data_IF_102029865519
#
_entry.id   IF_102029865519
#
_cell.length_a   1.000
_cell.length_b   1.000
_cell.length_c   1.000
_cell.angle_alpha   90.00
_cell.angle_beta   90.00
_cell.angle_gamma   90.00
#
_symmetry.space_group_name_H-M   'P 1'
#
loop_
_entity.id
_entity.type
_entity.pdbx_description
1 polymer ?
#
# COMPACT_ATOMS: atom_id res chain seq x y z
N UNK A 1 49.22 32.42 -6.46
CA UNK A 1 48.47 31.78 -5.02
C UNK A 1 46.94 32.25 -5.59
N UNK A 2 46.38 31.04 -6.29
CA UNK A 2 45.17 31.41 -6.03
C UNK A 2 44.84 30.23 -5.13
N UNK A 3 43.51 30.90 -4.42
CA UNK A 3 43.24 29.77 -3.34
C UNK A 3 42.23 28.57 -3.76
N UNK A 4 42.43 27.44 -3.25
CA UNK A 4 41.51 26.65 -3.68
C UNK A 4 39.88 26.41 -2.74
N UNK A 5 39.09 27.09 -2.88
CA UNK A 5 37.36 26.55 -2.50
C UNK A 5 37.19 25.08 -2.73
N UNK A 6 36.76 24.36 -1.82
CA UNK A 6 36.80 23.18 -1.93
C UNK A 6 35.32 23.25 -1.82
N UNK A 7 34.44 22.49 -2.94
CA UNK A 7 33.26 22.16 -2.85
C UNK A 7 32.51 21.60 -1.50
N UNK A 8 32.03 21.77 -0.49
CA UNK A 8 31.27 21.21 0.22
C UNK A 8 30.69 19.35 -0.33
N UNK A 9 30.71 18.64 0.07
CA UNK A 9 30.19 17.32 -0.42
C UNK A 9 29.25 16.93 0.39
N UNK A 10 28.16 17.09 0.10
CA UNK A 10 26.83 16.66 0.15
C UNK A 10 26.74 15.62 0.68
N UNK A 11 26.45 15.08 1.72
CA UNK A 11 26.22 13.49 2.62
C UNK A 11 24.75 13.24 2.47
N UNK A 12 24.27 11.88 2.19
CA UNK A 12 23.23 11.27 2.24
C UNK A 12 23.04 11.38 4.10
N UNK A 13 21.75 11.52 4.17
CA UNK A 13 21.01 11.04 5.77
C UNK A 13 21.41 9.37 5.64
N UNK A 14 20.96 8.53 4.75
CA UNK A 14 21.96 7.30 4.65
C UNK A 14 23.33 6.47 5.10
N UNK A 15 24.08 7.69 4.39
CA UNK A 15 25.58 7.74 4.78
C UNK A 15 25.72 8.56 6.55
N UNK A 16 24.96 8.93 6.66
CA UNK A 16 25.18 9.37 7.69
C UNK A 16 24.68 9.03 9.36
N UNK A 17 23.69 7.89 8.87
CA UNK A 17 23.20 6.77 9.39
C UNK A 17 24.41 5.52 9.80
N UNK A 18 24.43 5.30 8.30
CA UNK A 18 25.30 4.32 8.15
C UNK A 18 26.82 4.63 8.92
N UNK A 19 27.34 5.97 8.44
CA UNK A 19 28.15 6.30 9.28
C UNK A 19 28.57 5.94 11.18
N UNK A 20 27.34 6.60 11.51
CA UNK A 20 27.44 6.48 12.86
C UNK A 20 27.40 5.02 13.52
N UNK A 21 26.67 3.74 13.00
CA UNK A 21 26.61 2.96 12.78
C UNK A 21 27.82 1.90 13.02
N UNK A 22 28.49 2.24 11.90
CA UNK A 22 29.94 2.11 11.48
C UNK A 22 30.78 2.52 12.27
N UNK A 23 30.89 3.39 13.26
CA UNK A 23 31.54 4.21 14.41
C UNK A 23 31.08 3.70 15.91
N UNK A 24 29.95 2.67 15.64
CA UNK A 24 29.59 1.88 17.20
C UNK A 24 30.03 0.37 16.70
N UNK A 25 31.10 0.45 16.06
CA UNK A 25 31.17 -0.93 15.56
C UNK A 25 30.34 -2.08 14.68
N UNK A 26 29.12 -1.57 14.55
CA UNK A 26 28.34 -2.19 13.87
C UNK A 26 29.04 -3.29 12.63
N UNK A 27 28.93 -4.25 12.70
CA UNK A 27 29.33 -5.27 11.79
C UNK A 27 28.24 -6.13 11.17
N UNK A 28 27.04 -6.08 11.55
CA UNK A 28 26.28 -6.82 10.65
C UNK A 28 24.63 -5.76 10.48
N UNK A 29 24.39 -6.01 9.73
CA UNK A 29 22.34 -5.42 9.54
C UNK A 29 21.71 -6.18 9.02
N UNK A 30 20.33 -6.46 10.04
CA UNK A 30 19.44 -7.63 9.43
C UNK A 30 18.74 -7.03 9.24
N UNK A 31 17.59 -6.90 7.87
CA UNK A 31 16.52 -5.97 7.90
C UNK A 31 15.90 -6.64 6.17
N UNK A 32 14.76 -5.64 6.14
CA UNK A 32 13.74 -6.50 5.52
C UNK A 32 13.84 -5.13 4.17
N UNK A 33 14.77 -5.14 2.74
CA UNK A 33 14.65 -4.06 2.20
C UNK A 33 13.18 -3.66 1.63
N UNK A 34 13.23 -2.32 1.42
CA UNK A 34 11.91 -1.60 0.69
C UNK A 34 12.13 0.18 0.92
N UNK A 35 11.63 0.89 0.10
CA UNK A 35 11.74 2.39 0.57
C UNK A 35 10.84 2.53 2.02
N UNK A 36 12.18 3.63 2.88
CA UNK A 36 13.26 4.19 2.31
C UNK A 36 14.65 3.52 2.74
N UNK A 37 14.35 1.96 3.48
CA UNK A 37 15.40 0.96 4.30
C UNK A 37 16.80 0.72 3.08
N UNK A 38 16.29 1.01 1.31
CA UNK A 38 17.10 0.69 0.47
C UNK A 38 18.34 1.41 0.59
N UNK A 39 18.47 2.97 0.59
CA UNK A 39 19.38 3.65 0.42
C UNK A 39 20.27 3.49 2.06
N UNK A 40 19.91 3.16 3.06
CA UNK A 40 20.44 2.97 4.23
C UNK A 40 21.16 1.23 3.71
N UNK A 41 20.48 0.77 3.57
CA UNK A 41 21.14 -0.97 3.02
C UNK A 41 21.97 -0.88 2.40
N UNK A 42 22.16 -0.07 0.83
CA UNK A 42 23.40 0.45 -0.05
C UNK A 42 24.44 1.05 0.62
N UNK A 43 23.97 2.10 1.79
CA UNK A 43 24.72 2.52 2.21
C UNK A 43 25.83 1.89 3.18
N UNK A 44 25.01 1.07 3.65
CA UNK A 44 25.60 -0.26 4.79
C UNK A 44 26.86 -0.90 4.44
N UNK A 45 26.45 -1.37 2.93
CA UNK A 45 27.16 -2.16 2.15
C UNK A 45 28.59 -1.38 1.90
N UNK A 46 28.48 -0.48 1.38
CA UNK A 46 30.05 0.46 0.96
C UNK A 46 30.69 0.95 1.98
N UNK A 47 30.32 1.08 3.35
CA UNK A 47 30.57 1.41 4.53
C UNK A 47 31.51 -0.28 5.02
N UNK A 48 31.06 -1.60 4.11
CA UNK A 48 31.60 -2.42 4.98
C UNK A 48 30.78 -3.22 6.27
N UNK A 49 29.74 -2.58 6.51
CA UNK A 49 28.58 -3.08 7.21
C UNK A 49 27.91 -4.51 6.70
N UNK A 50 27.95 -5.51 7.16
CA UNK A 50 27.39 -6.75 6.61
C UNK A 50 26.01 -6.59 6.26
N UNK A 51 25.37 -6.09 5.59
CA UNK A 51 23.77 -6.50 5.42
C UNK A 51 23.40 -7.78 5.06
N UNK A 52 22.32 -8.18 5.95
CA UNK A 52 22.13 -9.49 5.60
C UNK A 52 19.75 -9.26 5.71
N UNK A 53 19.71 -9.40 4.04
CA UNK A 53 18.47 -9.09 3.87
C UNK A 53 17.47 -10.40 4.56
N UNK A 54 16.69 -10.36 5.60
CA UNK A 54 15.73 -11.34 6.41
C UNK A 54 14.49 -11.74 5.43
N UNK A 55 14.41 -10.97 3.93
CA UNK A 55 13.54 -11.46 2.84
C UNK A 55 14.39 -12.80 2.30
N UNK A 56 13.51 -13.92 2.25
CA UNK A 56 14.56 -14.84 1.61
C UNK A 56 13.93 -15.06 0.44
N UNK A 57 14.40 -14.79 -0.65
CA UNK A 57 13.70 -14.67 -2.39
C UNK A 57 14.84 -15.59 -2.73
N UNK A 58 14.03 -17.07 -2.91
CA UNK A 58 14.10 -17.77 -3.70
C UNK A 58 13.92 -17.13 -5.00
N UNK A 59 14.90 -16.55 -6.33
CA UNK A 59 14.45 -15.76 -7.40
C UNK A 59 14.16 -16.78 -8.51
N UNK A 60 13.10 -17.10 -9.18
CA UNK A 60 12.65 -17.46 -9.88
C UNK A 60 12.12 -16.39 -10.76
N UNK A 61 12.35 -15.35 -11.50
CA UNK A 61 12.74 -14.39 -12.30
C UNK A 61 12.71 -14.05 -14.05
N UNK A 62 11.88 -13.77 -14.82
CA UNK A 62 12.08 -13.70 -16.08
C UNK A 62 13.37 -12.78 -16.52
N UNK A 63 13.53 -11.74 -15.88
CA UNK A 63 14.49 -10.14 -16.24
C UNK A 63 15.56 -10.98 -15.40
N UNK A 64 17.16 -11.31 -15.98
CA UNK A 64 18.24 -11.41 -15.28
C UNK A 64 18.59 -10.26 -14.05
N UNK A 65 18.50 -9.16 -14.61
CA UNK A 65 18.79 -7.96 -13.65
C UNK A 65 18.34 -8.22 -12.21
N UNK A 66 16.91 -8.53 -12.28
CA UNK A 66 16.63 -8.61 -10.80
C UNK A 66 17.28 -10.34 -10.12
N UNK A 67 17.88 -10.93 -10.71
CA UNK A 67 18.90 -12.13 -9.82
C UNK A 67 19.88 -11.39 -9.25
N UNK A 68 19.76 -11.19 -7.82
CA UNK A 68 20.63 -10.83 -6.39
C UNK A 68 20.86 -9.68 -6.80
N UNK A 69 19.74 -8.67 -7.04
CA UNK A 69 19.73 -6.98 -7.41
C UNK A 69 19.74 -6.60 -5.40
N UNK A 70 19.16 -7.19 -4.69
CA UNK A 70 19.06 -7.27 -2.95
C UNK A 70 19.83 -7.88 -2.55
N UNK A 71 19.72 -9.83 -2.63
CA UNK A 71 20.20 -10.48 -1.61
C UNK A 71 20.99 -11.37 -2.68
N UNK A 72 21.97 -11.42 -2.52
CA UNK A 72 22.80 -12.88 -2.96
C UNK A 72 22.24 -14.04 -3.49
N UNK A 73 21.36 -14.56 -4.00
CA UNK A 73 20.83 -16.14 -3.59
C UNK A 73 21.73 -17.20 -4.07
N UNK A 74 21.50 -18.46 -3.19
CA UNK A 74 22.79 -19.59 -3.54
C UNK A 74 22.03 -20.10 -4.66
N UNK A 75 20.59 -19.93 -5.43
CA UNK A 75 20.39 -20.62 -6.72
C UNK A 75 19.82 -19.31 -7.12
N UNK A 76 19.99 -19.23 -8.63
CA UNK A 76 18.76 -18.39 -9.34
C UNK A 76 18.60 -19.23 -10.07
N UNK A 77 16.96 -18.88 -10.36
CA UNK A 77 16.52 -20.05 -11.95
C UNK A 77 15.66 -18.57 -13.25
N UNK A 78 16.27 -18.28 -13.99
CA UNK A 78 16.12 -17.48 -14.97
C UNK A 78 15.16 -17.80 -15.50
N UNK A 79 13.83 -17.76 -15.67
CA UNK A 79 13.22 -17.84 -17.04
C UNK A 79 11.18 -17.43 -16.35
N UNK A 80 10.32 -18.00 -17.11
CA UNK A 80 9.16 -17.91 -17.16
C UNK A 80 8.50 -18.76 -15.84
N UNK A 81 7.98 -18.17 -14.88
CA UNK A 81 7.78 -18.90 -13.64
C UNK A 81 6.79 -20.55 -14.06
N UNK A 82 6.06 -20.32 -15.08
CA UNK A 82 5.28 -21.50 -15.32
C UNK A 82 6.19 -22.57 -15.55
N UNK A 83 6.85 -22.11 -16.46
CA UNK A 83 8.36 -23.39 -17.65
C UNK A 83 9.33 -23.78 -16.40
N UNK A 84 9.76 -22.82 -15.15
CA UNK A 84 10.70 -23.34 -14.41
C UNK A 84 10.02 -24.23 -13.36
N UNK A 85 8.69 -23.71 -12.40
CA UNK A 85 7.36 -24.60 -12.00
C UNK A 85 7.35 -26.06 -12.55
N UNK A 86 7.10 -26.34 -14.12
CA UNK A 86 6.86 -27.49 -14.93
C UNK A 86 8.30 -28.44 -14.49
N UNK A 87 9.19 -27.54 -14.59
CA UNK A 87 10.87 -28.53 -14.96
C UNK A 87 10.83 -29.13 -13.33
N UNK A 88 10.74 -28.27 -12.24
CA UNK A 88 10.71 -28.64 -11.13
C UNK A 88 9.86 -29.68 -10.40
N UNK A 89 8.58 -29.99 -10.99
CA UNK A 89 7.70 -30.75 -10.93
C UNK A 89 8.23 -32.01 -11.65
N UNK A 90 8.95 -31.74 -12.83
CA UNK A 90 9.30 -32.82 -13.65
C UNK A 90 10.79 -33.54 -12.70
N UNK A 91 11.16 -32.82 -12.34
CA UNK A 91 12.24 -33.65 -11.28
C UNK A 91 11.99 -33.91 -9.73
N UNK A 92 10.71 -33.71 -8.68
CA UNK A 92 10.11 -34.27 -8.03
C UNK A 92 9.69 -35.49 -8.27
N UNK A 93 8.93 -35.85 -9.79
CA UNK A 93 8.13 -36.91 -10.07
C UNK A 93 9.25 -38.07 -10.35
N UNK A 94 11.03 -37.29 -10.33
CA UNK A 94 12.34 -38.71 -11.13
C UNK A 94 12.47 -38.64 -9.46
N UNK A 95 12.47 -37.57 -8.39
CA UNK A 95 13.11 -38.12 -7.06
C UNK A 95 12.02 -37.07 -6.08
N UNK A 96 11.10 -37.96 -5.37
CA UNK A 96 10.37 -37.93 -4.93
C UNK A 96 10.40 -36.49 -2.92
N UNK A 97 10.09 -36.28 -2.87
CA UNK A 97 10.25 -35.52 -1.78
C UNK A 97 9.51 -34.57 -1.17
N UNK A 98 9.10 -34.66 -0.02
CA UNK A 98 7.98 -34.17 1.11
C UNK A 98 8.19 -33.46 2.36
N UNK A 99 7.97 -32.58 2.51
CA UNK A 99 8.42 -32.17 4.07
C UNK A 99 7.43 -32.78 4.49
N UNK A 100 7.62 -33.31 5.98
CA UNK A 100 6.88 -33.92 6.85
C UNK A 100 5.75 -33.17 7.25
N UNK A 101 4.17 -33.48 6.88
CA UNK A 101 3.10 -32.81 7.26
C UNK A 101 2.89 -32.31 8.90
N UNK A 102 3.00 -33.26 9.54
CA UNK A 102 3.20 -33.46 10.86
C UNK A 102 4.26 -32.78 11.92
N UNK A 103 5.53 -32.18 10.40
CA UNK A 103 6.56 -31.52 11.20
C UNK A 103 6.15 -30.30 12.78
N UNK A 104 7.10 -30.20 13.31
CA UNK A 104 6.84 -28.70 14.71
C UNK A 104 6.47 -27.66 13.51
N UNK A 105 7.43 -27.53 12.45
CA UNK A 105 6.96 -26.49 11.96
C UNK A 105 5.64 -26.36 11.50
N UNK A 106 4.98 -26.97 10.77
CA UNK A 106 4.06 -27.04 10.28
C UNK A 106 2.78 -26.85 11.09
N UNK A 107 3.00 -27.76 12.88
CA UNK A 107 2.31 -27.44 13.61
C UNK A 107 2.41 -25.98 14.36
N UNK A 108 3.39 -25.21 14.06
CA UNK A 108 3.81 -23.98 14.87
C UNK A 108 2.59 -23.06 14.08
N UNK A 109 2.83 -22.91 13.03
CA UNK A 109 2.53 -22.01 11.68
C UNK A 109 1.05 -22.40 11.99
N UNK A 110 0.44 -23.56 11.42
CA UNK A 110 -1.04 -23.33 11.87
C UNK A 110 -1.94 -22.85 13.06
N UNK A 111 -0.66 -23.06 14.28
CA UNK A 111 -1.13 -22.15 15.29
C UNK A 111 -1.31 -21.17 15.25
N UNK A 112 0.17 -20.61 14.74
CA UNK A 112 0.03 -19.08 15.22
C UNK A 112 -1.04 -18.30 13.59
N UNK A 113 -1.62 -19.02 12.84
CA UNK A 113 -2.22 -18.81 11.54
C UNK A 113 -3.62 -18.87 12.60
N UNK A 114 -4.16 -19.45 13.19
CA UNK A 114 -5.45 -19.71 13.94
C UNK A 114 -5.42 -18.64 15.03
N UNK A 115 -4.47 -18.83 16.02
CA UNK A 115 -4.22 -17.02 16.84
C UNK A 115 -4.38 -16.08 15.86
N UNK A 116 -3.67 -15.66 15.03
CA UNK A 116 -3.95 -14.15 14.25
C UNK A 116 -5.58 -14.29 13.88
N UNK A 117 -6.24 -15.40 13.55
CA UNK A 117 -7.44 -15.53 12.51
C UNK A 117 -8.47 -15.01 13.91
N UNK A 118 -8.04 -15.68 15.09
CA UNK A 118 -8.94 -15.23 16.50
C UNK A 118 -9.02 -13.80 17.06
N UNK A 119 -7.45 -13.05 17.03
CA UNK A 119 -7.77 -11.90 17.22
C UNK A 119 -8.14 -11.13 16.06
N UNK A 120 -8.19 -11.01 15.00
CA UNK A 120 -8.97 -10.86 14.17
C UNK A 120 -10.25 -10.52 14.15
N UNK A 121 -10.98 -12.12 14.18
CA UNK A 121 -12.60 -11.75 14.73
C UNK A 121 -12.87 -11.19 15.92
N UNK A 122 -11.96 -11.29 17.25
CA UNK A 122 -12.66 -10.65 18.26
C UNK A 122 -12.64 -9.01 17.90
N UNK A 123 -11.81 -7.87 16.90
CA UNK A 123 -11.75 -6.77 16.61
C UNK A 123 -13.14 -6.72 15.89
N UNK A 124 -13.31 -7.73 14.84
CA UNK A 124 -14.81 -7.28 14.27
C UNK A 124 -15.96 -7.89 14.64
N UNK A 125 -16.11 -8.72 15.82
CA UNK A 125 -17.19 -8.49 17.03
C UNK A 125 -17.32 -7.45 17.95
N UNK A 126 -16.78 -6.26 17.23
CA UNK A 126 -16.98 -4.97 18.25
C UNK A 126 -18.28 -4.31 17.84
N UNK A 127 -19.18 -4.58 18.45
CA UNK A 127 -20.22 -3.59 18.08
C UNK A 127 -20.35 -1.61 18.45
N UNK A 128 -19.29 -1.33 18.77
CA UNK A 128 -18.70 0.40 18.86
C UNK A 128 -19.61 0.91 17.75
N UNK A 129 -20.27 2.17 18.11
CA UNK A 129 -20.29 3.17 16.51
C UNK A 129 -19.33 3.93 17.63
N UNK A 130 -18.77 4.94 16.44
CA UNK A 130 -18.84 4.45 14.96
C UNK A 130 -18.19 3.55 14.48
N UNK A 131 -18.53 2.80 13.92
CA UNK A 131 -17.34 1.38 13.45
C UNK A 131 -16.12 1.75 12.97
N UNK A 132 -15.66 0.44 13.37
CA UNK A 132 -13.68 0.16 13.43
C UNK A 132 -13.34 -0.38 11.69
N UNK A 133 -12.71 -0.43 11.12
CA UNK A 133 -11.78 -0.94 10.19
C UNK A 133 -12.41 -2.80 9.82
N UNK A 134 -12.23 -3.39 10.85
CA UNK A 134 -12.43 -5.01 11.22
C UNK A 134 -13.86 -4.76 10.93
N UNK A 135 -14.68 -4.08 11.79
CA UNK A 135 -16.55 -4.03 11.84
C UNK A 135 -16.76 -4.29 10.41
N UNK A 136 -16.28 -3.21 9.64
CA UNK A 136 -16.91 -3.02 7.97
C UNK A 136 -16.38 -4.14 7.52
N UNK A 137 -15.04 -3.60 7.26
CA UNK A 137 -14.16 -5.40 6.22
C UNK A 137 -14.71 -6.63 6.75
N UNK A 138 -15.25 -7.15 8.31
CA UNK A 138 -15.87 -8.31 8.58
C UNK A 138 -17.48 -8.55 7.54
N UNK A 139 -17.95 -7.74 7.86
CA UNK A 139 -19.29 -7.46 6.74
C UNK A 139 -19.28 -7.14 5.63
N UNK A 140 -18.44 -6.50 5.14
CA UNK A 140 -18.15 -7.11 3.77
C UNK A 140 -17.94 -8.16 3.27
N UNK A 141 -16.48 -8.60 3.81
CA UNK A 141 -15.67 -10.08 3.41
C UNK A 141 -17.62 -11.11 3.60
N UNK A 142 -18.36 -10.91 4.57
CA UNK A 142 -19.12 -12.16 4.51
C UNK A 142 -20.52 -12.20 3.57
N UNK A 143 -20.35 -11.22 2.50
CA UNK A 143 -21.26 -10.75 1.84
C UNK A 143 -20.29 -10.92 -0.23
N UNK A 144 -19.27 -10.59 0.22
CA UNK A 144 -18.55 -10.54 -1.22
C UNK A 144 -18.32 -12.26 -1.79
N UNK A 145 -19.09 -11.95 -3.39
CA UNK A 145 -18.72 -13.38 -4.15
C UNK A 145 -17.42 -13.35 -3.88
N UNK A 146 -17.00 -14.81 -3.93
CA UNK A 146 -15.91 -15.38 -3.79
C UNK A 146 -14.98 -15.41 -4.86
N UNK A 147 -15.25 -14.28 -6.56
CA UNK A 147 -14.92 -14.63 -7.24
C UNK A 147 -15.06 -13.03 -7.50
N UNK A 148 -15.43 -12.33 -7.25
CA UNK A 148 -15.40 -10.48 -7.13
C UNK A 148 -13.83 -10.11 -7.30
N UNK A 149 -13.54 -9.32 -8.39
CA UNK A 149 -12.80 -8.34 -8.10
C UNK A 149 -12.75 -7.53 -7.17
N UNK A 150 -11.50 -7.15 -6.53
CA UNK A 150 -11.80 -6.30 -4.90
C UNK A 150 -10.07 -5.59 -5.89
N UNK A 151 -10.54 -4.02 -6.50
CA UNK A 151 -10.11 -2.48 -6.09
C UNK A 151 -10.13 -1.84 -4.78
N UNK A 152 -8.44 -1.71 -4.46
CA UNK A 152 -8.51 -1.32 -2.84
C UNK A 152 -7.48 -0.11 -3.01
N UNK A 153 -7.32 0.86 -2.66
CA UNK A 153 -6.99 2.12 -2.05
C UNK A 153 -6.68 2.75 -0.84
N UNK A 154 -6.06 3.50 -0.48
CA UNK A 154 -5.53 4.36 0.76
C UNK A 154 -4.99 3.56 1.41
N UNK A 155 -4.76 4.24 3.04
CA UNK A 155 -3.36 3.86 3.75
C UNK A 155 -4.25 2.49 4.74
N UNK A 156 -4.51 2.53 5.88
CA UNK A 156 -5.40 1.56 6.62
C UNK A 156 -6.60 1.19 5.92
N UNK A 157 -7.45 1.74 5.25
CA UNK A 157 -8.14 0.99 3.88
C UNK A 157 -7.57 -0.21 3.26
N UNK A 158 -6.61 0.03 2.69
CA UNK A 158 -5.91 -0.65 1.81
C UNK A 158 -5.34 -1.80 2.57
N UNK A 159 -4.76 -1.96 3.55
CA UNK A 159 -3.82 -2.13 4.57
C UNK A 159 -4.45 -3.37 5.70
N UNK A 160 -5.37 -2.57 6.11
CA UNK A 160 -6.25 -3.88 7.27
C UNK A 160 -7.43 -4.36 6.12
N UNK A 161 -7.82 -3.35 4.59
CA UNK A 161 -8.86 -4.41 3.91
C UNK A 161 -7.60 -6.02 3.79
N UNK A 162 -6.47 -5.27 3.27
CA UNK A 162 -5.60 -6.88 2.42
C UNK A 162 -5.31 -7.91 3.71
N UNK A 163 -5.81 -7.86 5.17
CA UNK A 163 -6.10 -8.69 5.75
C UNK A 163 -6.91 -9.17 6.06
N UNK A 164 -8.13 -8.81 6.22
CA UNK A 164 -9.52 -8.96 5.56
C UNK A 164 -10.05 -9.53 4.53
N UNK A 165 -10.11 -8.32 3.55
CA UNK A 165 -11.02 -9.07 2.27
C UNK A 165 -9.99 -10.23 1.91
N UNK A 166 -10.55 -11.29 1.62
CA UNK A 166 -9.81 -12.88 1.11
C UNK A 166 -10.41 -12.19 -0.84
N UNK A 167 -9.24 -12.58 -1.27
CA UNK A 167 -8.89 -13.08 -2.82
C UNK A 167 -8.85 -14.35 -3.05
N UNK A 168 -9.62 -14.94 -3.78
CA UNK A 168 -9.85 -16.35 -3.62
C UNK A 168 -9.19 -16.91 -5.61
N UNK A 169 -8.92 -15.79 -6.21
CA UNK A 169 -8.50 -16.60 -7.54
C UNK A 169 -6.97 -15.41 -7.73
N UNK A 170 -6.76 -15.71 -8.85
CA UNK A 170 -5.45 -14.92 -9.11
C UNK A 170 -5.64 -13.27 -10.16
N UNK A 171 -5.38 -12.61 -10.25
CA UNK A 171 -6.03 -11.42 -10.78
C UNK A 171 -6.85 -11.07 -10.51
N UNK A 172 -7.59 -11.28 -8.98
CA UNK A 172 -9.14 -10.44 -8.67
C UNK A 172 -8.44 -9.61 -7.87
N UNK A 173 -7.36 -9.19 -7.51
CA UNK A 173 -7.02 -8.01 -6.34
C UNK A 173 -6.34 -6.94 -7.00
N UNK A 174 -6.44 -5.81 -7.58
CA UNK A 174 -5.79 -4.63 -8.07
C UNK A 174 -5.66 -3.94 -6.63
N UNK A 175 -4.48 -3.19 -6.29
CA UNK A 175 -4.58 -2.17 -5.05
C UNK A 175 -3.18 -1.28 -5.85
N UNK A 176 -2.96 -0.20 -5.23
CA UNK A 176 -2.21 0.96 -5.21
C UNK A 176 -0.32 0.38 -6.00
N UNK A 177 -0.26 -1.21 -5.77
CA UNK A 177 0.96 -1.36 -6.73
C UNK A 177 2.49 -0.90 -5.60
N UNK A 178 3.36 -1.31 -6.23
CA UNK A 178 5.05 -0.74 -6.33
C UNK A 178 4.96 0.25 -5.68
N UNK A 179 4.27 1.82 -6.40
CA UNK A 179 4.94 3.08 -5.89
C UNK A 179 3.32 3.30 -5.11
N UNK A 180 2.61 2.75 -4.54
CA UNK A 180 1.75 3.01 -3.41
C UNK A 180 1.04 4.29 -3.97
N UNK A 181 1.07 4.53 -5.14
CA UNK A 181 -0.40 5.15 -5.87
C UNK A 181 -1.40 5.51 -5.34
N UNK A 182 -1.66 6.70 -4.84
CA UNK A 182 -3.14 6.84 -4.25
C UNK A 182 -4.49 7.51 -6.12
N UNK A 183 -5.49 6.85 -6.02
CA UNK A 183 -5.84 7.43 -7.79
C UNK A 183 -5.56 6.98 -8.75
N UNK A 184 -5.51 5.52 -8.12
CA UNK A 184 -5.23 4.48 -9.73
C UNK A 184 -6.93 3.77 -9.35
N UNK A 185 -7.53 3.80 -8.07
CA UNK A 185 -8.76 2.86 -7.81
C UNK A 185 -10.05 2.68 -8.53
N UNK A 186 -10.45 4.39 -8.79
CA UNK A 186 -11.64 4.20 -9.44
C UNK A 186 -11.32 3.43 -10.84
N UNK A 187 -10.20 4.02 -11.75
CA UNK A 187 -9.38 3.88 -13.26
C UNK A 187 -9.27 2.10 -13.10
N UNK A 188 -8.97 1.81 -12.26
CA UNK A 188 -8.56 0.10 -12.33
C UNK A 188 -9.99 -0.58 -11.85
N UNK A 189 -11.14 0.08 -11.45
CA UNK A 189 -11.89 -0.76 -11.20
C UNK A 189 -12.86 -0.21 -12.70
N UNK A 190 -12.89 0.51 -13.07
CA UNK A 190 -13.20 0.55 -15.09
C UNK A 190 -12.73 -0.38 -15.54
N UNK A 191 -11.49 -0.37 -15.62
CA UNK A 191 -10.80 -1.47 -16.44
C UNK A 191 -11.17 -2.95 -15.59
N UNK A 192 -11.34 -3.09 -15.00
CA UNK A 192 -11.58 -4.68 -14.14
C UNK A 192 -13.29 -4.83 -14.68
N UNK A 193 -14.20 -3.90 -14.11
CA UNK A 193 -15.49 -4.10 -14.95
C UNK A 193 -15.56 -4.27 -16.68
N UNK A 194 -15.24 -3.59 -17.41
CA UNK A 194 -14.85 -4.01 -18.95
C UNK A 194 -14.58 -5.42 -19.02
N UNK A 195 -13.15 -5.90 -18.26
CA UNK A 195 -12.97 -7.05 -18.30
C UNK A 195 -13.64 -8.03 -18.03
N UNK A 196 -14.20 -7.93 -16.95
CA UNK A 196 -15.54 -8.80 -16.61
C UNK A 196 -16.98 -8.91 -17.20
N UNK A 197 -17.22 -7.84 -17.47
CA UNK A 197 -18.06 -7.96 -19.03
C UNK A 197 -17.58 -9.05 -19.89
N UNK A 198 -16.30 -8.72 -20.44
CA UNK A 198 -16.69 -9.23 -21.72
C UNK A 198 -15.68 -10.42 -21.58
N UNK A 199 -15.52 -10.97 -20.19
CA UNK A 199 -14.60 -12.41 -20.15
C UNK A 199 -14.70 -13.37 -18.69
N UNK A 200 -15.73 -12.46 -18.29
CA UNK A 200 -16.40 -13.43 -16.89
C UNK A 200 -17.53 -12.50 -16.86
N UNK A 201 -18.65 -12.66 -17.68
CA UNK A 201 -19.97 -11.72 -17.58
C UNK A 201 -20.74 -12.38 -16.01
N UNK A 202 -21.24 -11.85 -15.47
CA UNK A 202 -21.63 -11.86 -13.55
C UNK A 202 -20.86 -11.49 -12.97
N UNK A 203 -19.67 -11.56 -12.71
CA UNK A 203 -18.47 -11.44 -11.56
C UNK A 203 -18.80 -9.73 -11.51
N UNK A 204 -19.06 -9.66 -9.74
CA UNK A 204 -18.71 -8.14 -9.42
C UNK A 204 -17.49 -7.55 -9.13
N UNK A 205 -17.42 -6.23 -9.47
CA UNK A 205 -16.07 -5.57 -8.95
C UNK A 205 -16.09 -4.38 -7.68
N UNK A 206 -15.85 -4.75 -7.06
CA UNK A 206 -16.00 -3.65 -5.11
C UNK A 206 -14.35 -2.95 -5.24
N UNK A 207 -14.69 -2.14 -5.27
CA UNK A 207 -13.60 -0.62 -5.21
C UNK A 207 -13.92 -0.22 -3.58
N UNK A 208 -13.03 -0.56 -3.16
CA UNK A 208 -12.34 -0.32 -1.65
C UNK A 208 -11.41 1.18 -1.44
N UNK A 209 -12.31 2.06 -0.82
CA UNK A 209 -11.44 3.20 -1.65
C UNK A 209 -11.19 3.88 0.18
N UNK A 210 -10.03 4.65 0.73
CA UNK A 210 -9.95 5.34 1.55
C UNK A 210 -10.54 6.74 1.61
N UNK A 211 -11.46 7.73 2.08
CA UNK A 211 -11.95 8.72 1.74
C UNK A 211 -10.81 10.24 1.16
N UNK A 212 -9.33 9.79 1.31
CA UNK A 212 -8.82 10.59 0.91
C UNK A 212 -7.91 10.47 -0.80
N UNK A 213 -8.26 8.64 -0.77
CA UNK A 213 -7.67 8.09 -1.76
C UNK A 213 -9.23 8.62 -2.80
N UNK A 214 -10.11 8.16 -2.77
CA UNK A 214 -11.24 8.60 -3.47
C UNK A 214 -11.18 9.89 -4.06
N UNK A 215 -10.86 10.84 -3.24
CA UNK A 215 -10.59 12.21 -3.60
C UNK A 215 -9.83 12.00 -5.04
N UNK A 216 -8.68 11.46 -5.53
CA UNK A 216 -7.70 11.73 -6.76
C UNK A 216 -8.16 11.37 -7.64
N UNK A 217 -9.55 10.22 -7.49
CA UNK A 217 -9.88 10.20 -8.94
C UNK A 217 -11.06 9.64 -8.66
N UNK A 218 -12.29 10.72 -7.65
CA UNK A 218 -13.61 10.54 -7.34
C UNK A 218 -14.53 11.04 -8.59
N UNK A 219 -13.96 11.95 -9.45
CA UNK A 219 -14.93 12.26 -10.91
C UNK A 219 -14.86 11.15 -11.92
N UNK A 220 -14.30 9.80 -11.51
CA UNK A 220 -14.69 9.06 -12.37
C UNK A 220 -15.85 8.36 -12.11
N UNK A 221 -16.27 8.44 -11.25
CA UNK A 221 -17.52 7.94 -10.54
C UNK A 221 -18.62 8.93 -11.97
N UNK A 222 -18.44 9.35 -12.66
CA UNK A 222 -19.19 10.35 -14.05
C UNK A 222 -18.86 8.70 -14.60
N UNK A 223 -17.96 8.68 -15.49
CA UNK A 223 -17.39 7.28 -16.06
C UNK A 223 -17.80 5.95 -15.86
N UNK A 224 -17.93 5.84 -14.71
CA UNK A 224 -18.87 4.87 -14.24
C UNK A 224 -20.12 4.63 -14.60
N UNK A 225 -21.22 5.76 -14.42
CA UNK A 225 -22.15 6.02 -14.51
C UNK A 225 -22.83 6.08 -16.30
N UNK A 226 -22.00 6.59 -16.82
CA UNK A 226 -21.68 6.73 -18.17
C UNK A 226 -21.93 5.82 -19.05
N UNK A 227 -20.99 4.70 -18.37
CA UNK A 227 -20.84 3.27 -19.45
C UNK A 227 -21.53 2.23 -18.46
N UNK A 228 -22.57 2.64 -16.92
CA UNK A 228 -23.43 1.81 -16.81
C UNK A 228 -22.97 0.58 -16.16
N UNK A 229 -21.17 0.71 -15.36
CA UNK A 229 -20.55 -0.10 -15.19
C UNK A 229 -21.24 -0.46 -13.53
N UNK A 230 -21.58 -2.24 -13.44
CA UNK A 230 -21.90 -2.49 -12.26
C UNK A 230 -20.70 -2.42 -11.32
N UNK A 231 -20.53 -1.40 -10.70
CA UNK A 231 -19.10 -1.44 -9.55
C UNK A 231 -19.43 -1.11 -8.58
N UNK A 232 -19.42 -1.60 -7.44
CA UNK A 232 -19.85 -1.17 -6.35
C UNK A 232 -19.03 -0.49 -5.50
N UNK A 233 -18.80 0.80 -5.10
CA UNK A 233 -17.84 1.63 -4.55
C UNK A 233 -17.90 1.54 -3.40
N UNK A 234 -17.00 1.37 -2.08
CA UNK A 234 -17.19 1.51 -1.06
C UNK A 234 -15.81 2.48 -0.44
N UNK A 235 -16.57 3.98 0.09
CA UNK A 235 -16.04 4.93 0.68
C UNK A 235 -15.86 4.46 1.94
N UNK A 236 -14.46 4.25 2.91
CA UNK A 236 -14.04 4.26 4.03
C UNK A 236 -13.77 5.44 4.74
N UNK A 237 -14.56 6.07 5.56
CA UNK A 237 -15.11 7.58 5.56
C UNK A 237 -14.59 7.67 7.10
N UNK A 238 -13.27 8.18 7.46
CA UNK A 238 -13.04 8.21 8.51
C UNK A 238 -12.93 9.57 8.94
N UNK A 239 -12.99 10.95 7.54
CA UNK A 239 -12.61 12.23 7.62
C UNK A 239 -11.01 12.60 7.48
N UNK A 240 -10.12 11.59 6.89
CA UNK A 240 -8.85 12.25 6.99
C UNK A 240 -7.82 11.06 7.03
N UNK A 241 -6.45 11.66 6.42
CA UNK A 241 -5.61 10.54 5.84
C UNK A 241 -5.14 10.24 7.15
N UNK A 242 -5.19 9.07 6.85
CA UNK A 242 -4.52 7.85 8.24
C UNK A 242 -5.71 7.90 8.95
N UNK A 243 -5.90 9.17 9.93
CA UNK A 243 -7.02 9.58 11.29
C UNK A 243 -7.55 11.11 10.51
N UNK A 244 -8.79 10.86 10.94
CA UNK A 244 -9.45 11.89 10.77
C UNK A 244 -10.01 13.00 11.65
N UNK A 245 -10.98 13.37 11.86
CA UNK A 245 -11.16 13.99 13.38
C UNK A 245 -12.87 14.30 13.17
N UNK A 246 -13.57 13.74 14.59
CA UNK A 246 -15.42 14.42 14.86
C UNK A 246 -15.51 15.85 14.26
N UNK A 247 -16.90 15.93 13.81
CA UNK A 247 -17.27 17.63 13.64
C UNK A 247 -17.20 18.18 15.28
N UNK A 248 -17.08 17.87 16.37
CA UNK A 248 -17.20 18.62 17.55
C UNK A 248 -15.42 19.10 17.68
N UNK A 249 -14.69 18.29 17.53
CA UNK A 249 -12.97 18.07 17.28
C UNK A 249 -13.02 19.26 16.60
N UNK A 250 -13.29 19.34 15.09
CA UNK A 250 -13.06 19.96 13.86
C UNK A 250 -13.34 21.69 14.02
N UNK A 251 -14.57 21.77 14.35
CA UNK A 251 -15.28 23.30 15.01
C UNK A 251 -14.15 23.74 16.03
N UNK A 252 -14.12 22.81 17.03
CA UNK A 252 -12.86 23.60 18.03
C UNK A 252 -11.70 23.75 17.63
N UNK A 253 -10.95 23.37 16.69
CA UNK A 253 -10.16 22.97 15.79
C UNK A 253 -9.60 24.40 15.04
N UNK A 254 -10.55 24.80 14.47
CA UNK A 254 -11.14 25.97 13.66
C UNK A 254 -11.32 27.27 15.02
N UNK A 255 -11.72 27.18 16.14
CA UNK A 255 -11.97 28.36 17.03
C UNK A 255 -11.59 29.53 16.11
N UNK A 256 -12.92 29.98 15.37
CA UNK A 256 -13.01 31.05 14.34
C UNK A 256 -12.57 31.33 13.70
N UNK A 257 -11.38 30.87 13.11
CA UNK A 257 -10.45 30.97 12.55
C UNK A 257 -10.65 30.73 11.00
N UNK A 258 -10.19 31.27 10.04
CA UNK A 258 -10.42 30.78 8.25
C UNK A 258 -9.69 29.26 8.48
N UNK A 259 -10.86 28.45 7.51
CA UNK A 259 -10.36 26.96 7.38
C UNK A 259 -9.07 27.03 6.88
N UNK A 260 -8.66 27.80 5.91
CA UNK A 260 -7.59 27.57 5.15
C UNK A 260 -6.58 27.64 6.07
N UNK A 261 -6.69 28.43 6.83
CA UNK A 261 -5.29 28.51 8.33
C UNK A 261 -5.33 27.89 9.34
N UNK A 262 -6.59 27.25 9.81
CA UNK A 262 -6.65 25.95 10.80
C UNK A 262 -6.61 24.84 10.84
N UNK A 263 -7.35 24.24 9.61
CA UNK A 263 -8.09 23.33 8.96
C UNK A 263 -6.39 22.01 9.31
N UNK A 264 -6.49 21.15 9.90
CA UNK A 264 -5.40 20.22 10.06
C UNK A 264 -5.04 19.80 8.66
N UNK A 265 -3.69 19.23 8.11
CA UNK A 265 -3.33 18.89 6.77
C UNK A 265 -3.29 17.42 6.45
N UNK A 266 -4.33 16.79 7.61
CA UNK A 266 -4.38 15.41 7.28
C UNK A 266 -6.04 15.17 7.46
N UNK A 267 -6.56 16.36 8.34
CA UNK A 267 -8.22 16.29 8.12
C UNK A 267 -9.16 16.64 6.63
N UNK A 268 -10.23 16.03 6.51
CA UNK A 268 -11.23 15.74 5.84
C UNK A 268 -12.48 16.69 6.18
N UNK A 269 -13.15 17.26 5.14
CA UNK A 269 -14.22 17.39 5.89
C UNK A 269 -15.21 17.17 6.57
N UNK A 270 -15.78 16.90 8.18
CA UNK A 270 -16.08 15.70 8.72
C UNK A 270 -17.75 15.31 8.16
N UNK A 271 -18.14 14.26 8.51
CA UNK A 271 -19.47 13.80 7.49
C UNK A 271 -19.50 14.24 5.88
N UNK A 272 -18.63 14.27 5.01
CA UNK A 272 -18.89 14.08 4.00
C UNK A 272 -19.09 13.34 3.36
N UNK A 273 -20.33 13.47 2.58
CA UNK A 273 -21.30 13.39 2.00
C UNK A 273 -21.00 12.67 0.43
N UNK A 274 -20.02 11.49 0.05
CA UNK A 274 -19.38 11.21 -0.60
C UNK A 274 -20.51 10.05 -1.86
N UNK A 275 -21.32 9.20 -1.24
CA UNK A 275 -22.70 8.69 -2.10
C UNK A 275 -23.61 9.70 -2.69
N UNK A 276 -23.28 11.44 -2.60
CA UNK A 276 -23.88 11.89 -3.42
C UNK A 276 -23.52 12.60 -5.13
N UNK A 277 -22.40 11.92 -4.74
CA UNK A 277 -21.37 12.12 -6.20
C UNK A 277 -22.24 10.99 -7.33
N UNK A 278 -22.39 9.80 -6.47
CA UNK A 278 -22.61 8.97 -7.77
C UNK A 278 -24.20 8.75 -7.78
N UNK A 279 -24.80 9.68 -6.97
CA UNK A 279 -26.83 10.07 -7.14
C UNK A 279 -26.72 11.34 -8.24
N UNK A 280 -25.74 12.08 -8.09
CA UNK A 280 -25.43 13.22 -9.22
C UNK A 280 -25.56 12.59 -10.49
N UNK A 281 -24.66 11.63 -10.91
CA UNK A 281 -24.69 11.42 -12.53
C UNK A 281 -25.44 9.87 -12.60
N UNK A 282 -26.84 9.59 -11.51
CA UNK A 282 -27.92 8.57 -12.14
C UNK A 282 -27.57 7.29 -11.26
N UNK A 283 -26.67 7.15 -10.68
CA UNK A 283 -26.30 5.79 -9.83
C UNK A 283 -26.65 5.77 -8.59
N UNK A 284 -26.35 4.75 -7.52
CA UNK A 284 -26.96 4.56 -6.20
C UNK A 284 -26.03 4.86 -5.48
N UNK A 285 -26.63 6.19 -4.25
CA UNK A 285 -25.77 6.25 -3.29
C UNK A 285 -26.39 6.02 -1.66
N UNK A 286 -25.71 5.21 -1.03
CA UNK A 286 -25.78 4.67 0.11
C UNK A 286 -25.29 5.79 1.40
N UNK A 287 -25.55 6.40 2.19
CA UNK A 287 -24.63 6.96 3.34
C UNK A 287 -24.74 5.98 4.39
N UNK A 288 -23.96 5.17 5.39
CA UNK A 288 -24.06 4.02 6.11
C UNK A 288 -23.26 5.14 7.25
N UNK A 289 -23.95 4.56 8.52
CA UNK A 289 -23.11 4.96 9.89
C UNK A 289 -23.36 3.43 11.09
N UNK A 290 -23.82 2.42 10.38
CA UNK A 290 -23.99 1.47 11.61
C UNK A 290 -23.63 -0.34 10.74
N UNK A 291 -23.52 -1.34 11.00
CA UNK A 291 -23.73 -2.36 10.34
C UNK A 291 -24.85 -3.10 10.09
N UNK A 292 -26.09 -2.79 10.21
CA UNK A 292 -27.20 -3.27 9.43
C UNK A 292 -27.17 -2.18 8.53
N UNK A 293 -27.36 -1.18 8.52
CA UNK A 293 -27.42 -0.31 7.31
C UNK A 293 -26.36 -0.98 6.00
N UNK A 294 -24.82 -1.21 6.42
CA UNK A 294 -24.18 -1.47 5.96
C UNK A 294 -24.27 -2.54 5.34
N UNK A 295 -25.08 -3.92 5.83
CA UNK A 295 -25.47 -5.23 5.44
C UNK A 295 -26.24 -4.90 5.01
N UNK A 296 -27.78 -4.05 5.20
CA UNK A 296 -28.42 -4.14 3.40
C UNK A 296 -28.55 -3.49 2.88
N UNK A 297 -27.56 -1.95 2.78
CA UNK A 297 -26.85 -1.58 1.61
C UNK A 297 -26.43 -2.15 0.45
N UNK A 298 -25.24 -3.52 0.81
CA UNK A 298 -24.37 -4.05 0.24
C UNK A 298 -25.18 -5.15 -0.46
N UNK A 299 -25.97 -5.74 0.86
CA UNK A 299 -27.43 -7.10 -0.35
C UNK A 299 -27.82 -6.84 -1.38
N UNK A 300 -28.90 -5.22 -0.88
CA UNK A 300 -29.43 -4.69 -2.08
C UNK A 300 -28.42 -4.30 -3.62
N UNK A 301 -27.55 -3.98 -3.43
CA UNK A 301 -26.32 -3.75 -4.26
C UNK A 301 -26.00 -5.16 -5.20
N UNK A 302 -25.70 -5.91 -4.66
CA UNK A 302 -25.22 -7.40 -4.77
C UNK A 302 -26.29 -8.05 -5.81
N UNK A 303 -27.72 -7.92 -5.35
CA UNK A 303 -28.85 -8.35 -5.72
C UNK A 303 -29.46 -7.54 -6.94
N UNK A 304 -28.83 -6.28 -7.04
CA UNK A 304 -29.48 -5.42 -7.97
C UNK A 304 -28.29 -4.60 -9.09
N UNK A 305 -27.64 -5.47 -9.80
CA UNK A 305 -26.46 -5.34 -10.67
C UNK A 305 -26.94 -4.07 -11.66
N UNK A 306 -27.52 -3.31 -11.83
CA UNK A 306 -28.61 -2.73 -12.73
C UNK A 306 -27.96 -1.54 -13.07
N UNK A 307 -27.48 -0.90 -11.85
CA UNK A 307 -26.52 0.53 -12.12
C UNK A 307 -25.19 0.71 -10.96
N UNK A 308 -24.32 1.01 -11.33
CA UNK A 308 -23.11 1.44 -10.08
C UNK A 308 -23.54 1.84 -8.65
N UNK A 309 -23.11 1.34 -7.65
CA UNK A 309 -23.19 2.02 -6.58
C UNK A 309 -22.04 2.60 -6.05
N UNK A 310 -22.63 3.61 -4.56
CA UNK A 310 -21.44 4.37 -4.01
C UNK A 310 -21.91 4.07 -2.47
N UNK A 311 -21.60 3.39 -1.78
CA UNK A 311 -21.91 3.33 -0.17
C UNK A 311 -20.87 3.69 0.71
N UNK A 312 -21.27 4.86 1.22
CA UNK A 312 -20.00 5.96 2.02
C UNK A 312 -20.09 5.56 4.08
N UNK A 313 -19.12 4.86 4.29
CA UNK A 313 -19.34 3.93 5.37
C UNK A 313 -18.74 5.09 6.22
N UNK A 314 -19.10 5.71 7.46
CA UNK A 314 -18.46 6.38 8.60
C UNK A 314 -18.44 5.61 9.12
N UNK A 315 -16.77 5.93 9.99
CA UNK A 315 -15.90 5.09 11.28
C UNK A 315 -15.66 6.04 11.75
N UNK A 316 -14.80 5.51 12.64
CA UNK A 316 -14.48 6.03 14.04
C UNK A 316 -13.23 6.72 13.70
N UNK A 317 -13.29 8.26 13.35
CA UNK A 317 -11.95 9.02 12.91
C UNK A 317 -10.81 8.59 13.52
N UNK A 318 -10.64 8.38 14.60
CA UNK A 318 -9.17 7.69 15.78
C UNK A 318 -9.19 6.09 14.96
N UNK A 319 -10.10 5.20 14.50
CA UNK A 319 -9.75 4.28 13.95
C UNK A 319 -8.41 3.59 13.40
N UNK A 320 -7.97 2.79 13.42
CA UNK A 320 -6.14 1.93 13.35
C UNK A 320 -5.80 0.65 13.41
N UNK A 321 -4.76 0.47 13.02
CA UNK A 321 -4.67 -1.21 13.05
C UNK A 321 -4.57 -2.06 14.28
N UNK A 322 -4.53 -3.11 14.71
CA UNK A 322 -4.20 -3.71 15.65
C UNK A 322 -2.86 -3.22 16.01
N UNK A 323 -2.62 -3.31 17.04
CA UNK A 323 -1.32 -3.40 17.81
C UNK A 323 -0.70 -4.40 17.26
N UNK A 324 0.94 -4.02 17.07
CA UNK A 324 1.85 -4.92 17.11
C UNK A 324 2.33 -5.28 17.43
N UNK A 325 2.59 -6.87 17.73
CA UNK A 325 3.69 -7.53 18.75
C UNK A 325 5.00 -6.99 18.62
N UNK A 326 5.44 -6.63 17.67
CA UNK A 326 7.24 -5.92 17.26
C UNK A 326 6.91 -4.41 17.20
N UNK A 327 6.66 -3.67 18.14
CA UNK A 327 6.44 -1.77 17.98
C UNK A 327 7.67 -1.63 17.20
N UNK A 328 8.63 -2.02 16.68
CA UNK A 328 9.72 -1.51 15.49
C UNK A 328 9.97 -1.33 14.31
N UNK A 329 8.37 -1.73 13.95
CA UNK A 329 7.91 -2.18 12.34
C UNK A 329 6.51 -1.21 11.98
N UNK A 330 6.25 -0.24 13.52
CA UNK A 330 5.54 0.25 13.30
C UNK A 330 6.13 1.82 13.72
N UNK A 331 7.19 2.43 13.75
CA UNK A 331 7.39 3.55 14.80
C UNK A 331 7.40 4.51 13.48
N UNK A 332 6.36 5.16 13.48
CA UNK A 332 6.32 6.56 12.81
C UNK A 332 7.22 7.72 14.22
N UNK A 333 8.08 8.50 13.61
CA UNK A 333 8.52 9.00 14.45
C UNK A 333 7.70 10.12 14.47
N UNK A 334 6.98 9.78 16.08
CA UNK A 334 6.25 11.17 16.29
C UNK A 334 6.93 12.00 17.40
N UNK A 335 7.07 13.15 17.98
CA UNK A 335 7.75 13.54 18.81
C UNK A 335 6.68 13.86 19.81
N UNK A 336 7.25 13.71 20.62
CA UNK A 336 5.97 14.03 21.96
C UNK A 336 5.47 12.98 23.27
N UNK A 337 6.00 11.52 23.14
CA UNK A 337 5.49 10.45 23.87
C UNK A 337 6.79 10.07 23.66
N UNK A 338 7.59 10.18 24.87
CA UNK A 338 8.52 9.52 25.65
C UNK A 338 8.95 10.75 27.08
N UNK A 339 8.48 10.34 27.80
CA UNK A 339 8.54 10.50 29.62
C UNK A 339 10.05 9.59 29.79
N UNK A 340 11.10 10.36 29.30
CA UNK A 340 12.64 10.29 29.91
C UNK A 340 12.42 10.68 31.19
N UNK A 341 13.40 9.26 32.23
CA UNK A 341 13.53 9.44 33.23
C UNK A 341 15.06 10.18 33.08
N UNK A 342 15.03 11.03 34.03
CA UNK A 342 16.04 12.38 34.17
C UNK A 342 17.61 11.88 33.92
N UNK A 343 18.10 12.98 33.55
CA UNK A 343 19.46 12.90 33.46
C UNK A 343 19.69 14.23 32.53
N UNK A 344 20.00 15.29 33.31
CA UNK A 344 20.46 16.52 33.10
C UNK A 344 22.02 16.21 32.17
N UNK A 345 22.49 16.71 31.05
CA UNK A 345 23.31 17.49 30.92
C UNK A 345 23.90 17.80 29.59
N UNK A 346 23.88 18.93 29.09
CA UNK A 346 24.05 19.75 28.46
C UNK A 346 23.15 20.09 26.60
N UNK A 347 23.11 21.49 27.30
CA UNK A 347 23.29 22.15 26.70
C UNK A 347 23.11 23.17 25.13
N UNK A 348 21.92 24.21 25.11
CA UNK A 348 21.66 24.92 24.02
C UNK A 348 22.40 25.06 22.70
N UNK A 349 21.29 24.97 21.51
CA UNK A 349 21.73 25.58 20.17
C UNK A 349 20.22 25.72 19.84
N UNK A 350 20.13 27.23 19.42
CA UNK A 350 18.51 28.08 19.25
C UNK A 350 17.91 27.44 17.64
N UNK A 351 17.63 27.53 16.83
CA UNK A 351 17.16 27.12 15.19
C UNK A 351 17.50 28.48 14.67
N UNK A 352 18.42 28.01 13.47
CA UNK A 352 17.88 29.13 12.48
C UNK A 352 17.86 28.64 10.98
N UNK A 353 16.20 28.47 10.92
CA UNK A 353 16.17 28.60 9.32
C UNK A 353 16.67 29.62 8.49
N UNK A 354 16.74 29.30 7.04
CA UNK A 354 17.21 29.58 5.58
C UNK A 354 17.47 28.74 4.72
N UNK A 355 16.94 29.38 3.32
CA UNK A 355 16.24 28.54 2.42
C UNK A 355 16.63 27.60 1.39
N UNK A 356 15.46 27.19 0.82
CA UNK A 356 15.49 26.73 -0.81
C UNK A 356 15.91 26.78 -2.16
N UNK A 357 16.35 26.86 -2.38
CA UNK A 357 17.19 27.42 -4.02
C UNK A 357 16.81 26.45 -5.07
N UNK A 358 16.45 26.66 -5.97
CA UNK A 358 16.10 25.84 -7.15
C UNK A 358 17.03 25.06 -7.93
N UNK A 359 16.49 23.55 -8.53
CA UNK A 359 17.88 23.50 -9.22
C UNK A 359 18.00 23.63 -10.64
N UNK A 360 18.85 24.08 -11.69
CA UNK A 360 18.76 24.08 -12.64
C UNK A 360 18.70 22.64 -13.51
N UNK A 361 17.90 22.36 -14.81
CA UNK A 361 18.41 21.31 -15.56
C UNK A 361 19.69 21.92 -16.53
N UNK A 362 20.60 21.08 -16.58
CA UNK A 362 21.26 20.69 -17.73
C UNK A 362 22.26 19.83 -17.21
N UNK A 363 22.42 18.62 -17.54
CA UNK A 363 23.92 17.88 -17.96
C UNK A 363 23.42 16.48 -19.07
N UNK A 364 23.32 16.91 -20.37
CA UNK A 364 23.56 15.86 -21.10
C UNK A 364 25.14 15.77 -21.76
N UNK A 365 25.76 14.68 -22.12
CA UNK A 365 27.18 14.25 -22.73
C UNK A 365 27.93 13.60 -21.57
N UNK A 366 28.20 12.43 -21.72
CA UNK A 366 29.66 12.02 -22.57
C UNK A 366 29.24 10.45 -22.24
N UNK A 367 29.02 9.46 -23.37
CA UNK A 367 29.33 8.16 -23.10
C UNK A 367 30.49 7.72 -24.31
N UNK A 368 31.59 6.88 -23.80
CA UNK A 368 32.60 6.84 -25.15
C UNK A 368 31.97 5.81 -25.66
N UNK A 369 32.62 6.05 -27.25
CA UNK A 369 32.31 5.24 -28.23
C UNK A 369 33.09 4.01 -28.46
N UNK A 370 32.34 3.02 -28.11
CA UNK A 370 32.75 1.58 -28.48
C UNK A 370 31.33 0.22 -28.73
N UNK A 371 31.43 -0.19 -29.74
CA UNK A 371 31.43 -1.51 -30.91
C UNK A 371 30.50 -1.33 -31.71
N UNK A 372 30.71 -0.66 -33.25
CA UNK A 372 29.95 -1.12 -34.53
C UNK A 372 29.45 -2.26 -34.46
N UNK A 373 28.50 -2.73 -35.31
CA UNK A 373 28.36 -3.37 -36.17
C UNK A 373 26.96 -4.34 -36.03
N UNK A 374 25.79 -4.33 -35.89
CA UNK A 374 25.22 -4.99 -37.12
C UNK A 374 23.86 -4.54 -37.52
N UNK A 375 23.96 -3.29 -38.83
CA UNK A 375 23.13 -2.65 -39.00
C UNK A 375 22.63 -3.97 -41.01
N UNK A 376 21.12 -3.81 -40.56
CA UNK A 376 20.12 -3.99 -41.80
C UNK A 376 19.13 -4.73 -41.71
N UNK A 377 17.78 -3.39 -41.45
CA UNK A 377 17.03 -3.03 -42.49
C UNK A 377 15.78 -4.41 -42.45
N UNK A 378 14.37 -4.69 -41.70
CA UNK A 378 13.58 -4.34 -42.89
C UNK A 378 12.23 -3.48 -41.80
N UNK A 379 11.80 -2.53 -42.89
CA UNK A 379 10.50 -1.53 -42.46
C UNK A 379 9.38 -2.24 -43.49
N UNK A 380 8.44 -2.40 -43.13
CA UNK A 380 6.82 -1.90 -43.42
C UNK A 380 6.54 -3.43 -44.47
N UNK A 381 5.09 -4.23 -44.25
CA UNK A 381 4.26 -4.35 -44.81
C UNK A 381 2.68 -4.38 -43.88
N UNK A 382 1.69 -3.62 -43.67
CA UNK A 382 0.30 -3.56 -43.86
C UNK A 382 -0.20 -4.55 -44.13
N UNK A 383 -1.83 -4.49 -43.19
CA UNK A 383 -2.75 -4.95 -43.72
C UNK A 383 -3.22 -6.06 -44.10
N UNK A 384 -4.29 -6.98 -43.42
CA UNK A 384 -4.55 -7.81 -43.77
C UNK A 384 -5.83 -8.18 -42.35
#
# INVERSE_FOLDING_TARGET
>A
MPGSGSSEEQVSGAKVIVQALKTQNVEYMFGVVGIPVTEIALAAQELGIRYIGMRNEQAIDIYAEELGNNVRPSVTLLGDANAVSKQLLEQFDKTPWQFPTDSKWWKTLREKMKSNEAVSKELASKRSLPMNYYTVFYHVQEQLPRDCFIVSEGANTMDIGRTVLQNYLPRHRLDAGSFGTMGVGLGFAIAAAVVAKDRSPGKRVVCVEGDSAFGFSGMEVETICRYNLPIILLVINNNGIYQGFDADTWEKMLNFQEAVTAAPPMGLLPNSHYEQVMTAFGGKGYFVKTPEELQNSLRQTLEDASKPCLINIMIEPQSTRKAQDFHWLTRSNIPGQHGCPDSNDFGNLSPTLLPIHRIPADFHQQCPSSLSSASHRNQDMEAG
#
